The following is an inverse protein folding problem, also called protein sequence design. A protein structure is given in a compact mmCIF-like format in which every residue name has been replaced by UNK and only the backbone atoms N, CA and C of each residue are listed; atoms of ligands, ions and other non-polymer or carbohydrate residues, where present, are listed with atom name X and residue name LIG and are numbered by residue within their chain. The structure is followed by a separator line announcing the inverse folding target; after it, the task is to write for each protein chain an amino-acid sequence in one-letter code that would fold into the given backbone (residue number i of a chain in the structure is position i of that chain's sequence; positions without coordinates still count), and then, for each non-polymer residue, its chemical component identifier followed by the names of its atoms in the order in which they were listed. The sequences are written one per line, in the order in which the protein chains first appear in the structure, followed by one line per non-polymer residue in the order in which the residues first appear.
data_IF_673248485673
#
_entry.id   IF_673248485673
#
_cell.length_a   1.000
_cell.length_b   1.000
_cell.length_c   1.000
_cell.angle_alpha   90.00
_cell.angle_beta   90.00
_cell.angle_gamma   90.00
#
_symmetry.space_group_name_H-M   'P 1'
#
loop_
_entity.id
_entity.type
_entity.pdbx_description
1 polymer ?
#
# COMPACT_ATOMS: atom_id res chain seq x y z
N UNK A 1 -23.00 55.03 4.80
CA UNK A 1 -23.24 53.33 4.53
C UNK A 1 -21.55 52.88 3.84
N UNK A 2 -21.19 52.95 5.31
CA UNK A 2 -19.25 52.94 5.00
C UNK A 2 -19.25 51.59 6.00
N UNK A 3 -18.52 50.13 5.84
CA UNK A 3 -17.45 50.38 6.08
C UNK A 3 -16.28 49.08 5.97
N UNK A 4 -15.18 49.83 5.39
CA UNK A 4 -14.40 48.91 4.76
C UNK A 4 -13.50 48.30 6.51
N UNK A 5 -12.81 47.16 5.77
CA UNK A 5 -12.20 46.65 6.90
C UNK A 5 -11.15 45.56 6.28
N UNK A 6 -9.99 45.56 5.86
CA UNK A 6 -8.89 44.89 6.44
C UNK A 6 -8.59 43.20 6.17
N UNK A 7 -8.41 43.21 5.04
CA UNK A 7 -7.11 42.14 4.73
C UNK A 7 -6.31 42.28 6.22
N UNK A 8 -5.64 41.01 6.69
CA UNK A 8 -4.58 40.85 7.47
C UNK A 8 -4.99 40.27 8.82
N UNK A 9 -4.13 38.89 9.16
CA UNK A 9 -4.00 38.33 10.39
C UNK A 9 -4.95 37.09 10.34
N UNK A 10 -4.37 35.88 10.04
CA UNK A 10 -4.59 34.94 10.85
C UNK A 10 -4.42 33.37 8.89
N UNK A 11 -3.59 33.13 8.88
CA UNK A 11 -2.06 33.37 9.20
C UNK A 11 -1.89 32.41 10.60
N UNK A 12 -3.19 31.51 10.55
CA UNK A 12 -2.61 30.24 12.10
C UNK A 12 -3.53 29.25 11.25
N UNK A 13 -3.73 29.02 10.22
CA UNK A 13 -4.35 27.45 10.30
C UNK A 13 -3.80 26.90 8.88
N UNK A 14 -2.59 27.36 8.63
CA UNK A 14 -1.88 26.17 7.66
C UNK A 14 -1.23 24.66 8.92
N UNK A 15 -2.59 24.50 8.84
CA UNK A 15 -3.10 23.15 9.45
C UNK A 15 -1.30 21.85 9.77
N UNK A 16 -1.18 21.94 11.31
CA UNK A 16 0.11 21.83 11.83
C UNK A 16 0.25 20.51 11.64
N UNK A 17 0.20 20.03 10.18
CA UNK A 17 0.17 18.61 10.01
C UNK A 17 1.73 18.23 8.74
N UNK A 18 2.40 19.12 8.62
CA UNK A 18 3.82 18.50 8.43
C UNK A 18 4.77 19.08 9.85
N UNK A 19 4.09 18.62 10.43
CA UNK A 19 4.55 18.25 12.16
C UNK A 19 5.14 17.29 12.56
N UNK A 20 6.29 17.55 12.13
CA UNK A 20 7.50 17.58 12.98
C UNK A 20 7.82 18.71 13.97
N UNK A 21 7.62 19.12 15.08
CA UNK A 21 8.08 19.66 16.42
C UNK A 21 7.30 21.07 16.53
N UNK A 22 5.58 20.85 17.10
CA UNK A 22 5.46 21.60 18.23
C UNK A 22 4.45 21.03 19.44
N UNK A 23 4.64 19.96 20.35
CA UNK A 23 4.48 19.69 21.72
C UNK A 23 3.76 21.19 22.75
N UNK A 24 3.07 21.68 23.20
CA UNK A 24 2.44 22.74 23.76
C UNK A 24 3.14 22.33 25.17
N UNK A 25 3.76 22.34 25.99
CA UNK A 25 3.82 22.28 27.56
C UNK A 25 2.76 23.44 27.97
N UNK A 26 2.15 23.05 29.37
CA UNK A 26 1.55 23.82 30.10
C UNK A 26 1.56 25.18 30.11
N UNK A 27 2.64 25.68 29.99
CA UNK A 27 3.24 27.53 30.05
C UNK A 27 3.46 28.03 28.88
N UNK A 28 3.03 27.64 27.65
CA UNK A 28 2.96 28.89 26.87
C UNK A 28 4.21 29.19 26.30
N UNK A 29 5.05 28.39 26.59
CA UNK A 29 6.32 29.04 26.11
C UNK A 29 7.13 27.78 24.89
N UNK A 30 7.40 28.24 23.82
CA UNK A 30 8.37 27.23 22.29
C UNK A 30 9.33 27.01 22.88
N UNK A 31 9.68 25.52 22.62
CA UNK A 31 10.92 25.01 22.99
C UNK A 31 11.40 24.69 21.29
N UNK A 32 12.44 25.40 20.72
CA UNK A 32 12.89 24.24 19.24
C UNK A 32 13.55 23.41 20.05
N UNK A 33 13.35 22.12 19.88
CA UNK A 33 14.05 20.50 19.96
C UNK A 33 14.70 20.68 19.35
N UNK A 34 16.61 20.39 19.75
CA UNK A 34 17.53 20.05 19.26
C UNK A 34 17.37 18.50 18.50
N UNK A 35 18.20 18.80 16.86
CA UNK A 35 17.65 17.78 16.39
C UNK A 35 18.99 17.04 16.63
N UNK A 36 18.86 16.14 17.00
CA UNK A 36 20.05 14.47 16.96
C UNK A 36 19.88 13.78 15.53
N UNK A 37 20.59 14.80 14.63
CA UNK A 37 21.21 13.76 13.53
C UNK A 37 20.36 13.42 12.48
N UNK A 38 20.58 13.97 11.19
CA UNK A 38 20.36 13.64 10.02
C UNK A 38 19.26 13.76 9.20
N UNK A 39 19.40 14.83 8.30
CA UNK A 39 19.01 15.20 7.04
C UNK A 39 17.27 16.41 6.98
N UNK A 40 17.32 16.81 6.56
CA UNK A 40 16.06 18.25 6.91
C UNK A 40 14.93 17.77 5.68
N UNK A 41 14.06 17.48 6.58
CA UNK A 41 12.85 17.12 5.83
C UNK A 41 12.12 17.81 4.24
N UNK A 42 11.88 17.14 3.88
CA UNK A 42 11.98 17.95 2.05
C UNK A 42 11.04 18.68 2.45
N UNK A 43 9.62 17.93 2.84
CA UNK A 43 8.06 18.02 2.97
C UNK A 43 7.78 19.65 2.41
N UNK A 44 7.92 20.73 3.68
CA UNK A 44 7.01 22.20 3.31
C UNK A 44 7.97 23.12 2.60
N UNK A 45 8.81 23.21 3.09
CA UNK A 45 9.40 23.85 1.90
C UNK A 45 9.48 23.94 0.48
N UNK A 46 9.80 22.20 0.08
CA UNK A 46 9.29 21.83 -1.58
C UNK A 46 8.12 22.21 -1.59
N UNK A 47 7.30 21.81 -1.06
CA UNK A 47 5.47 22.18 -1.13
C UNK A 47 5.40 23.37 -1.77
N UNK A 48 6.15 24.54 -0.77
CA UNK A 48 5.92 25.71 -1.05
C UNK A 48 6.33 26.44 -1.92
N UNK A 49 7.70 25.76 -2.59
CA UNK A 49 8.16 26.22 -3.94
C UNK A 49 7.20 25.70 -5.13
N UNK A 50 7.47 24.44 -4.87
CA UNK A 50 6.84 23.94 -6.44
C UNK A 50 5.59 23.53 -6.67
N UNK A 51 4.23 22.84 -5.73
CA UNK A 51 3.30 22.88 -5.25
C UNK A 51 2.23 23.57 -4.76
N UNK A 52 2.73 25.31 -4.79
CA UNK A 52 1.78 26.18 -3.78
C UNK A 52 0.68 26.34 -4.30
N UNK A 53 0.44 26.19 -5.97
CA UNK A 53 -1.26 25.82 -6.30
C UNK A 53 -1.60 24.92 -6.15
N UNK A 54 -1.61 23.23 -6.18
CA UNK A 54 -1.80 22.16 -6.04
C UNK A 54 -1.97 22.34 -4.58
N UNK A 55 -1.32 22.51 -3.74
CA UNK A 55 -1.51 22.93 -2.09
C UNK A 55 -2.58 23.64 -2.09
N UNK A 56 -2.70 24.93 -2.66
CA UNK A 56 -4.05 25.53 -2.25
C UNK A 56 -5.06 25.33 -2.82
N UNK A 57 -4.92 24.50 -3.73
CA UNK A 57 -6.38 23.82 -4.42
C UNK A 57 -6.93 22.58 -3.70
N UNK A 58 -6.05 21.94 -3.18
CA UNK A 58 -6.06 20.78 -2.44
C UNK A 58 -6.63 21.24 -1.15
N UNK A 59 -6.36 22.53 -0.60
CA UNK A 59 -6.82 22.96 0.65
C UNK A 59 -8.39 23.81 0.87
N UNK A 60 -8.93 24.14 -0.42
CA UNK A 60 -10.18 24.20 -0.87
C UNK A 60 -11.36 23.30 -1.01
N UNK A 61 -10.60 21.93 -1.16
CA UNK A 61 -11.02 21.13 -1.61
C UNK A 61 -11.87 20.25 0.02
N UNK A 62 -12.97 19.75 -0.09
CA UNK A 62 -13.10 18.83 1.34
C UNK A 62 -12.55 17.68 1.34
N UNK A 63 -12.82 16.52 0.13
CA UNK A 63 -12.04 15.36 -0.19
C UNK A 63 -10.96 15.45 -0.05
N UNK A 64 -9.96 16.56 -0.02
CA UNK A 64 -8.46 16.30 -0.31
C UNK A 64 -7.94 16.79 1.31
N UNK A 65 -8.92 17.42 1.52
CA UNK A 65 -8.52 17.76 3.41
C UNK A 65 -8.57 17.35 3.88
N UNK A 66 -9.53 15.98 4.12
CA UNK A 66 -9.94 14.70 4.54
C UNK A 66 -8.84 13.81 4.42
N UNK A 67 -8.41 13.22 3.33
CA UNK A 67 -7.39 12.56 3.02
C UNK A 67 -6.05 13.27 3.94
N UNK A 68 -5.24 14.39 3.84
CA UNK A 68 -4.30 15.11 4.07
C UNK A 68 -4.51 14.85 5.45
N UNK A 69 -5.83 15.31 6.68
CA UNK A 69 -5.63 15.18 7.88
C UNK A 69 -5.79 13.73 8.57
N UNK A 70 -6.42 12.70 7.48
CA UNK A 70 -6.38 11.27 7.70
C UNK A 70 -4.79 10.89 7.71
N UNK A 71 -4.04 11.40 6.54
CA UNK A 71 -2.39 10.78 6.80
C UNK A 71 -1.61 11.65 7.56
N UNK A 72 -1.93 13.16 7.83
CA UNK A 72 -1.19 13.15 9.65
C UNK A 72 -1.72 12.36 10.63
N UNK A 73 -2.65 11.61 10.88
CA UNK A 73 -2.72 10.48 12.28
C UNK A 73 -2.19 9.62 11.92
N UNK A 74 -1.62 9.36 10.69
CA UNK A 74 -1.16 7.81 10.25
C UNK A 74 0.87 8.48 11.00
N UNK A 75 0.87 9.19 11.18
CA UNK A 75 2.52 9.86 11.37
C UNK A 75 2.78 8.94 12.52
N UNK A 76 3.81 8.18 12.78
CA UNK A 76 4.60 7.85 13.65
C UNK A 76 3.85 6.65 14.52
N UNK A 77 2.71 5.95 13.42
CA UNK A 77 1.98 4.46 13.40
C UNK A 77 3.30 3.55 13.01
N UNK A 78 3.25 2.23 13.92
CA UNK A 78 4.08 1.08 13.18
C UNK A 78 3.52 0.86 11.84
N UNK A 79 2.75 1.17 11.73
CA UNK A 79 1.92 0.79 10.15
C UNK A 79 1.87 1.90 9.06
N UNK A 80 2.54 3.00 9.19
CA UNK A 80 2.17 4.19 8.65
C UNK A 80 1.69 4.60 7.38
N UNK A 81 2.63 3.79 6.40
CA UNK A 81 2.84 3.60 5.07
C UNK A 81 1.16 2.78 5.08
N UNK A 82 0.77 2.04 5.28
CA UNK A 82 -0.75 1.04 4.99
C UNK A 82 -1.76 1.87 5.62
N UNK A 83 -1.59 3.06 6.60
CA UNK A 83 -2.72 3.94 6.84
C UNK A 83 -2.69 4.85 5.94
N UNK A 84 -1.52 5.44 5.72
CA UNK A 84 -1.54 6.53 4.12
C UNK A 84 -2.31 5.92 3.26
N UNK A 85 -1.94 4.32 2.45
CA UNK A 85 -2.95 4.08 1.58
C UNK A 85 -4.24 4.17 1.77
N UNK A 86 -4.76 3.26 2.66
CA UNK A 86 -5.90 3.37 3.51
C UNK A 86 -6.28 4.76 3.35
N UNK A 87 -6.05 6.13 3.68
CA UNK A 87 -6.49 7.37 3.45
C UNK A 87 -6.29 7.85 2.57
N UNK A 88 -5.61 7.54 1.42
CA UNK A 88 -5.66 7.96 0.29
C UNK A 88 -6.37 7.42 -0.69
N UNK A 89 -6.93 6.12 -0.39
CA UNK A 89 -7.79 5.52 -1.24
C UNK A 89 -8.61 5.75 -1.17
N UNK A 90 -9.41 6.02 0.41
CA UNK A 90 -10.71 6.77 1.12
C UNK A 90 -11.15 7.62 0.57
N UNK A 91 -10.43 8.74 0.99
CA UNK A 91 -10.88 10.30 0.91
C UNK A 91 -9.95 10.45 -0.25
N UNK A 92 -8.62 10.11 -0.98
CA UNK A 92 -8.20 11.00 -2.00
C UNK A 92 -8.45 10.95 -2.73
N UNK A 93 -8.69 9.63 -3.35
CA UNK A 93 -8.91 8.77 -4.78
C UNK A 93 -9.30 9.66 -5.56
N UNK A 94 -10.72 9.89 -5.64
CA UNK A 94 -11.75 10.15 -6.19
C UNK A 94 -11.55 11.83 -5.81
N UNK A 95 -11.00 12.61 -5.37
CA UNK A 95 -10.27 14.25 -5.59
C UNK A 95 -9.01 13.99 -6.59
N UNK A 96 -9.67 15.13 -7.55
CA UNK A 96 -8.64 15.23 -9.21
C UNK A 96 -7.80 16.18 -7.80
N UNK A 97 -7.99 16.84 -6.48
CA UNK A 97 -7.11 18.07 -6.11
C UNK A 97 -6.39 17.15 -5.45
N UNK A 98 -6.43 16.56 -5.26
CA UNK A 98 -5.69 15.05 -3.98
C UNK A 98 -4.64 14.47 -5.01
N UNK A 99 -4.76 13.82 -6.10
CA UNK A 99 -4.29 13.72 -6.97
C UNK A 99 -3.22 14.40 -7.85
N UNK A 100 -3.49 15.46 -7.69
CA UNK A 100 -2.88 16.71 -8.55
C UNK A 100 -1.77 17.02 -7.75
N UNK A 101 -2.08 17.09 -6.22
CA UNK A 101 -0.83 17.23 -5.24
C UNK A 101 0.02 16.47 -5.05
N UNK A 102 -0.22 15.30 -5.09
CA UNK A 102 0.33 14.21 -5.02
C UNK A 102 1.26 13.85 -5.85
N UNK A 103 0.71 14.14 -7.34
CA UNK A 103 1.73 13.62 -8.33
C UNK A 103 2.30 15.19 -8.48
N UNK A 104 2.35 16.47 -8.15
CA UNK A 104 3.18 17.43 -8.15
C UNK A 104 4.62 16.97 -6.97
N UNK A 105 3.97 16.37 -5.62
CA UNK A 105 5.06 16.09 -4.63
C UNK A 105 5.89 15.13 -5.26
N UNK A 106 5.61 14.25 -6.10
CA UNK A 106 6.12 13.02 -6.77
C UNK A 106 7.27 13.85 -7.60
N UNK A 107 6.72 14.52 -9.08
CA UNK A 107 7.19 15.13 -9.60
C UNK A 107 8.46 15.84 -9.62
N UNK A 108 8.33 16.74 -8.32
CA UNK A 108 9.58 17.40 -7.07
C UNK A 108 9.80 16.87 -6.76
N UNK A 109 9.83 15.88 -6.03
CA UNK A 109 10.84 15.00 -4.91
C UNK A 109 10.13 15.47 -3.47
N UNK A 110 9.34 16.33 -3.31
CA UNK A 110 8.96 16.79 -2.21
C UNK A 110 8.22 15.77 -1.38
N UNK A 111 7.81 14.69 -1.56
CA UNK A 111 7.82 13.27 -0.87
C UNK A 111 8.57 12.76 -0.04
N UNK A 112 8.24 12.59 1.20
CA UNK A 112 9.13 11.91 2.16
C UNK A 112 9.71 10.64 2.12
N UNK A 113 10.90 10.42 2.05
CA UNK A 113 11.84 9.33 1.16
C UNK A 113 12.17 8.57 2.64
N UNK A 114 11.27 6.98 2.31
CA UNK A 114 10.95 6.22 2.85
C UNK A 114 11.77 5.42 3.40
N UNK A 115 12.72 4.84 4.42
CA UNK A 115 13.19 3.69 4.38
C UNK A 115 12.38 2.03 3.61
N UNK A 116 13.86 1.43 3.03
CA UNK A 116 13.17 0.62 2.61
C UNK A 116 12.20 -0.48 3.70
N UNK A 117 10.79 -1.17 2.82
CA UNK A 117 10.06 -1.64 3.73
C UNK A 117 9.68 -3.12 3.15
N UNK A 118 10.37 -4.19 4.00
CA UNK A 118 10.43 -5.38 3.60
C UNK A 118 11.90 -5.70 3.24
N UNK A 119 12.62 -6.87 2.82
CA UNK A 119 13.33 -7.34 2.00
C UNK A 119 12.81 -8.62 0.69
N UNK A 120 13.72 -7.57 -0.67
CA UNK A 120 13.49 -8.87 -1.76
C UNK A 120 14.01 -10.23 -1.77
N UNK A 121 13.44 -10.94 -0.89
CA UNK A 121 14.06 -12.24 -0.73
C UNK A 121 14.01 -13.64 -2.22
N UNK A 122 13.96 -13.04 -3.53
CA UNK A 122 13.84 -14.19 -4.48
C UNK A 122 13.83 -13.03 -5.95
N UNK A 123 14.65 -13.30 -6.29
CA UNK A 123 14.95 -13.07 -8.10
C UNK A 123 14.16 -14.41 -8.59
N UNK A 124 13.97 -14.00 -10.36
CA UNK A 124 13.50 -14.57 -11.07
C UNK A 124 14.12 -15.90 -11.49
N UNK A 125 15.29 -15.91 -11.11
CA UNK A 125 15.68 -17.65 -11.19
C UNK A 125 15.35 -18.66 -10.09
N UNK A 126 14.54 -18.00 -9.22
CA UNK A 126 13.99 -18.92 -7.69
C UNK A 126 12.84 -18.87 -7.58
N UNK A 127 11.90 -18.84 -9.01
CA UNK A 127 10.73 -19.11 -9.51
C UNK A 127 10.44 -20.36 -9.62
N UNK A 128 8.99 -21.22 -9.64
CA UNK A 128 8.46 -21.80 -10.10
C UNK A 128 8.79 -21.79 -11.67
N UNK A 129 8.55 -23.06 -12.36
CA UNK A 129 8.60 -23.03 -14.06
C UNK A 129 7.59 -23.00 -14.62
N UNK A 130 6.84 -23.27 -13.68
CA UNK A 130 4.94 -24.55 -14.46
C UNK A 130 3.81 -23.21 -14.72
N UNK A 131 4.36 -21.73 -14.23
CA UNK A 131 3.34 -20.56 -14.41
C UNK A 131 3.90 -19.63 -15.59
N UNK A 132 3.38 -19.99 -16.86
CA UNK A 132 3.93 -19.23 -18.11
C UNK A 132 2.87 -18.50 -18.70
N UNK A 133 1.66 -18.69 -18.22
CA UNK A 133 0.41 -17.68 -18.76
C UNK A 133 -0.40 -17.26 -17.83
N UNK A 134 -1.06 -16.17 -17.78
CA UNK A 134 -2.23 -15.68 -16.27
C UNK A 134 -3.33 -16.88 -16.82
N UNK A 135 -3.36 -17.20 -17.83
CA UNK A 135 -4.88 -17.69 -18.00
C UNK A 135 -4.70 -19.25 -16.89
N UNK A 136 -3.79 -19.93 -16.88
CA UNK A 136 -3.84 -20.78 -15.31
C UNK A 136 -3.53 -20.08 -14.37
N UNK A 137 -3.89 -18.81 -13.89
CA UNK A 137 -4.10 -18.31 -12.69
C UNK A 137 -5.13 -17.48 -12.43
N UNK A 138 -6.03 -17.59 -13.81
CA UNK A 138 -7.52 -16.86 -13.91
C UNK A 138 -8.10 -16.98 -12.99
N UNK A 139 -9.07 -15.68 -12.07
CA UNK A 139 -9.95 -15.31 -11.23
C UNK A 139 -9.76 -15.10 -9.94
N UNK A 140 -10.45 -15.17 -9.19
CA UNK A 140 -9.99 -14.81 -7.73
C UNK A 140 -9.30 -15.77 -6.92
N UNK A 141 -8.18 -14.32 -6.43
CA UNK A 141 -7.26 -15.54 -4.84
C UNK A 141 -7.27 -14.28 -3.97
N UNK A 142 -7.94 -15.20 -3.06
CA UNK A 142 -7.96 -14.48 -1.98
C UNK A 142 -6.64 -14.73 -0.74
N UNK A 143 -6.19 -13.38 -0.29
CA UNK A 143 -5.07 -13.67 1.03
C UNK A 143 -5.01 -13.89 2.19
N UNK A 144 -5.01 -15.24 2.05
CA UNK A 144 -4.90 -15.75 3.86
C UNK A 144 -3.61 -15.89 4.72
N UNK A 145 -2.76 -15.41 4.31
CA UNK A 145 -1.39 -15.11 5.11
C UNK A 145 -0.51 -13.67 4.48
N UNK A 146 -0.17 -13.01 5.16
CA UNK A 146 0.94 -11.80 4.65
C UNK A 146 1.91 -12.06 5.10
N UNK A 147 3.25 -11.87 4.82
CA UNK A 147 4.64 -11.28 4.97
C UNK A 147 4.63 -10.03 5.31
N UNK A 148 4.63 -9.15 4.80
CA UNK A 148 4.40 -7.61 5.33
C UNK A 148 2.77 -7.52 5.79
N UNK A 149 3.17 -7.53 7.12
CA UNK A 149 1.84 -7.20 8.35
C UNK A 149 2.50 -6.84 9.58
N UNK A 150 3.19 -5.84 9.65
CA UNK A 150 3.93 -5.17 10.42
C UNK A 150 4.70 -5.75 11.60
N UNK A 151 5.75 -6.76 11.12
CA UNK A 151 6.52 -7.58 11.51
C UNK A 151 7.68 -7.19 11.38
N UNK A 152 8.88 -7.30 12.09
CA UNK A 152 10.15 -7.24 12.05
C UNK A 152 10.90 -7.40 10.78
N UNK A 153 11.53 -6.45 10.07
CA UNK A 153 11.85 -6.29 8.56
C UNK A 153 11.04 -5.94 7.53
N UNK A 154 9.08 -6.33 8.16
CA UNK A 154 8.12 -5.69 7.21
C UNK A 154 7.25 -5.18 7.61
N UNK A 155 7.81 -3.77 8.29
CA UNK A 155 6.49 -3.38 8.96
C UNK A 155 5.01 -2.22 8.45
N UNK A 156 5.67 -2.21 7.18
CA UNK A 156 4.35 -1.38 6.77
C UNK A 156 2.91 -2.11 6.75
N UNK A 157 2.61 -2.78 6.76
CA UNK A 157 1.53 -3.85 6.64
C UNK A 157 0.73 -4.04 5.79
N UNK A 158 0.93 -3.94 4.59
CA UNK A 158 0.34 -4.15 3.47
C UNK A 158 -0.45 -5.46 2.92
N UNK A 159 0.25 -6.57 3.55
CA UNK A 159 -0.42 -7.76 3.28
C UNK A 159 -1.84 -8.27 4.26
N UNK A 160 -2.32 -7.42 4.84
CA UNK A 160 -2.76 -7.70 6.23
C UNK A 160 -4.22 -6.45 6.04
N UNK A 161 -4.43 -6.12 5.26
CA UNK A 161 -5.85 -5.70 5.05
C UNK A 161 -6.84 -6.90 5.13
N UNK A 162 -8.10 -6.55 5.68
CA UNK A 162 -9.39 -7.29 5.99
C UNK A 162 -9.66 -7.79 4.06
N UNK A 163 -10.42 -8.82 3.67
CA UNK A 163 -10.73 -9.03 2.58
C UNK A 163 -10.37 -8.89 1.64
N UNK A 164 -8.96 -8.82 1.60
CA UNK A 164 -7.82 -8.61 0.65
C UNK A 164 -8.04 -9.79 -0.61
N UNK A 165 -8.56 -9.23 -1.47
CA UNK A 165 -8.01 -10.41 -2.60
C UNK A 165 -7.74 -10.12 -3.99
N UNK A 166 -6.89 -10.63 -4.92
CA UNK A 166 -6.35 -10.61 -6.35
C UNK A 166 -7.65 -10.77 -7.07
N UNK A 167 -7.72 -10.46 -8.57
CA UNK A 167 -8.56 -10.86 -9.32
C UNK A 167 -7.97 -10.78 -10.67
N UNK A 168 -7.47 -11.92 -11.57
CA UNK A 168 -7.02 -12.05 -12.31
C UNK A 168 -7.60 -12.11 -14.04
N UNK A 169 -8.06 -11.17 -14.56
CA UNK A 169 -9.10 -11.33 -15.62
C UNK A 169 -8.44 -10.66 -17.39
N UNK A 170 -8.74 -10.96 -18.36
CA UNK A 170 -8.38 -10.56 -19.53
C UNK A 170 -9.25 -9.68 -19.52
N UNK A 171 -8.96 -8.47 -20.16
CA UNK A 171 -9.25 -7.09 -20.50
C UNK A 171 -9.57 -7.02 -22.54
N UNK A 172 -10.86 -7.20 -21.92
CA UNK A 172 -11.76 -7.00 -23.76
C UNK A 172 -11.78 -8.43 -24.38
N UNK A 173 -12.42 -8.73 -25.70
CA UNK A 173 -12.45 -9.61 -26.20
C UNK A 173 -11.06 -10.62 -27.13
N UNK A 174 -9.80 -9.64 -26.94
CA UNK A 174 -8.51 -10.44 -27.58
C UNK A 174 -7.72 -10.26 -26.19
N UNK A 175 -7.84 -11.76 -25.83
CA UNK A 175 -7.26 -11.74 -24.36
C UNK A 175 -5.62 -11.67 -24.01
N UNK A 176 -4.93 -11.24 -24.82
CA UNK A 176 -3.89 -10.48 -24.64
C UNK A 176 -3.70 -9.51 -23.70
N UNK A 177 -4.20 -8.79 -23.06
CA UNK A 177 -4.64 -7.86 -22.02
C UNK A 177 -4.77 -8.42 -20.62
N UNK A 178 -4.04 -8.30 -19.66
CA UNK A 178 -4.70 -9.04 -18.82
C UNK A 178 -4.64 -7.51 -17.68
N UNK A 179 -5.52 -7.88 -16.72
CA UNK A 179 -5.45 -6.83 -15.32
C UNK A 179 -5.64 -7.52 -14.12
N UNK A 180 -4.89 -7.51 -13.08
CA UNK A 180 -5.64 -7.76 -11.46
C UNK A 180 -6.18 -6.49 -10.88
N UNK A 181 -7.35 -7.04 -10.69
CA UNK A 181 -8.57 -6.11 -10.07
C UNK A 181 -8.08 -6.37 -8.34
N UNK A 182 -7.48 -5.69 -7.68
CA UNK A 182 -7.24 -6.03 -5.81
C UNK A 182 -8.15 -5.06 -5.58
N UNK A 183 -8.90 -5.75 -4.75
CA UNK A 183 -9.84 -5.65 -3.61
C UNK A 183 -9.03 -5.32 -1.80
N UNK A 184 -9.41 -4.58 -1.16
CA UNK A 184 -9.14 -4.80 0.27
C UNK A 184 -10.04 -3.47 0.93
N UNK A 185 -10.27 -3.71 2.50
CA UNK A 185 -11.10 -2.51 2.89
C UNK A 185 -10.06 -2.52 4.38
N UNK A 186 -10.09 -0.90 5.02
CA UNK A 186 -9.52 -0.88 5.81
C UNK A 186 -10.03 -1.31 6.88
N UNK A 187 -9.60 -1.65 7.96
CA UNK A 187 -9.72 -2.23 9.41
C UNK A 187 -8.92 -2.98 10.15
N UNK A 188 -8.87 -3.92 10.92
CA UNK A 188 -8.26 -4.38 11.64
C UNK A 188 -9.15 -5.97 12.08
N UNK A 189 -8.43 -6.71 12.51
CA UNK A 189 -8.32 -8.60 13.06
C UNK A 189 -9.56 -8.70 11.83
N UNK A 190 -9.09 -9.43 10.57
CA UNK A 190 -10.15 -9.57 9.71
C UNK A 190 -11.58 -8.69 9.90
N UNK A 191 -11.67 -7.70 10.31
CA UNK A 191 -12.85 -6.55 9.92
C UNK A 191 -12.89 -5.73 9.29
N UNK A 192 -13.84 -5.70 8.54
CA UNK A 192 -13.73 -3.96 7.47
C UNK A 192 -14.22 -3.46 8.43
N UNK A 193 -13.86 -1.80 8.44
CA UNK A 193 -14.52 -0.58 8.38
C UNK A 193 -14.79 0.31 8.13
N UNK A 194 -14.03 0.40 6.72
CA UNK A 194 -14.66 1.06 5.40
C UNK A 194 -15.12 -0.17 4.68
N UNK A 195 -15.64 0.69 3.51
CA UNK A 195 -16.21 0.21 2.19
C UNK A 195 -14.99 -0.82 1.56
N UNK A 196 -14.88 -1.84 0.91
CA UNK A 196 -14.19 -2.48 -0.05
C UNK A 196 -13.70 -1.01 -0.91
N UNK A 197 -12.62 -1.17 -1.28
CA UNK A 197 -11.20 -0.43 -1.93
C UNK A 197 -11.27 -1.11 -3.10
N UNK A 198 -10.51 -0.52 -4.16
CA UNK A 198 -10.20 -1.32 -5.36
C UNK A 198 -9.35 -0.24 -6.09
N UNK A 199 -8.18 -1.40 -6.46
CA UNK A 199 -7.19 -0.44 -7.21
C UNK A 199 -6.68 -1.63 -8.33
N UNK A 200 -6.53 -1.14 -9.56
CA UNK A 200 -6.09 -2.27 -10.82
C UNK A 200 -4.19 -1.87 -11.45
N UNK A 201 -4.25 -3.17 -11.39
CA UNK A 201 -3.02 -3.17 -12.49
C UNK A 201 -2.88 -4.10 -13.75
N UNK A 202 -2.54 -3.50 -14.69
CA UNK A 202 -2.03 -4.01 -15.65
C UNK A 202 -0.88 -5.16 -15.49
N UNK A 203 -1.51 -6.50 -15.86
CA UNK A 203 -0.09 -7.67 -16.13
C UNK A 203 0.34 -8.09 -16.96
N UNK A 204 1.43 -9.14 -16.59
CA UNK A 204 1.98 -9.58 -17.55
C UNK A 204 2.70 -10.76 -16.93
N UNK A 205 3.02 -11.70 -17.60
CA UNK A 205 4.18 -12.94 -17.15
C UNK A 205 5.08 -12.19 -17.96
N UNK A 206 6.33 -11.79 -17.45
CA UNK A 206 8.29 -11.96 -18.00
C UNK A 206 8.58 -12.54 -17.93
N UNK A 207 8.62 -13.87 -17.58
CA UNK A 207 9.10 -15.01 -16.86
C UNK A 207 8.38 -16.41 -16.41
N UNK A 208 8.88 -17.44 -16.87
CA UNK A 208 7.93 -18.07 -15.80
C UNK A 208 7.76 -18.49 -14.35
N UNK A 209 6.98 -18.16 -13.77
CA UNK A 209 6.57 -17.93 -12.29
C UNK A 209 6.74 -15.75 -12.18
N UNK A 210 7.19 -15.49 -13.11
CA UNK A 210 7.21 -14.24 -12.29
C UNK A 210 6.03 -13.16 -13.12
N UNK A 211 5.25 -12.57 -12.79
CA UNK A 211 4.14 -11.93 -12.88
C UNK A 211 4.46 -9.78 -12.53
N UNK A 212 4.72 -9.23 -13.58
CA UNK A 212 4.81 -7.92 -13.69
C UNK A 212 3.42 -6.72 -13.71
N UNK A 213 3.45 -6.37 -12.14
CA UNK A 213 1.95 -4.89 -12.21
C UNK A 213 2.79 -4.26 -12.14
N UNK A 214 1.84 -3.54 -13.52
CA UNK A 214 1.82 -1.94 -13.51
C UNK A 214 0.94 -1.07 -12.85
N UNK A 215 0.73 -0.77 -11.58
CA UNK A 215 -0.16 0.04 -11.12
C UNK A 215 -0.97 0.98 -12.20
N UNK A 216 -2.23 1.49 -12.47
CA UNK A 216 -2.77 2.32 -13.28
C UNK A 216 -3.29 3.41 -13.02
N UNK A 217 -3.96 3.31 -11.59
CA UNK A 217 -4.51 4.32 -10.47
C UNK A 217 -4.00 4.64 -9.05
N UNK A 218 -2.75 4.32 -8.83
CA UNK A 218 -2.39 4.04 -7.72
C UNK A 218 -2.12 5.74 -7.56
N UNK A 219 -2.40 6.18 -6.16
CA UNK A 219 -2.17 7.49 -5.46
C UNK A 219 -0.64 8.13 -5.78
N UNK A 220 -0.15 6.99 -5.54
CA UNK A 220 1.19 7.43 -6.18
C UNK A 220 2.06 6.48 -7.22
N UNK A 221 2.52 7.79 -8.25
CA UNK A 221 2.50 6.90 -9.85
C UNK A 221 4.52 7.28 -9.82
N UNK A 222 5.01 6.80 -10.55
CA UNK A 222 4.82 5.14 -11.07
C UNK A 222 4.45 4.04 -10.04
N UNK A 223 3.91 3.48 -9.94
CA UNK A 223 4.19 1.99 -9.10
C UNK A 223 4.08 0.46 -9.82
N UNK A 224 5.43 0.18 -9.21
CA UNK A 224 5.82 -1.67 -10.14
C UNK A 224 6.45 -2.23 -9.48
N UNK A 225 5.27 -3.67 -9.19
CA UNK A 225 5.93 -4.43 -8.37
C UNK A 225 5.98 -5.90 -9.61
N UNK A 226 7.26 -6.55 -9.13
CA UNK A 226 7.35 -8.12 -9.62
C UNK A 226 6.88 -8.96 -8.74
N UNK A 227 6.06 -9.96 -8.99
CA UNK A 227 5.52 -10.89 -8.20
C UNK A 227 6.09 -12.31 -8.70
N UNK A 228 6.57 -13.03 -7.93
CA UNK A 228 7.51 -14.01 -7.86
C UNK A 228 6.72 -15.07 -7.06
N UNK A 229 6.66 -16.18 -8.26
CA UNK A 229 5.63 -17.65 -7.39
C UNK A 229 6.50 -18.28 -7.13
N UNK A 230 6.61 -18.56 -5.43
CA UNK A 230 8.16 -19.21 -5.19
C UNK A 230 7.83 -20.89 -5.14
N UNK A 231 6.10 -20.98 -4.55
CA UNK A 231 5.54 -22.67 -4.57
C UNK A 231 4.05 -22.69 -5.25
N UNK A 232 3.45 -23.62 -6.13
CA UNK A 232 1.98 -23.64 -6.25
C UNK A 232 2.02 -25.22 -6.24
N UNK A 233 1.88 -26.17 -5.31
CA UNK A 233 2.05 -27.31 -4.87
C UNK A 233 0.57 -28.25 -5.44
N UNK A 234 -0.46 -27.04 -5.18
CA UNK A 234 -2.18 -27.25 -5.70
C UNK A 234 -2.45 -26.34 -6.65
N UNK A 235 -3.38 -26.67 -7.58
CA UNK A 235 -3.76 -25.70 -8.24
C UNK A 235 -4.37 -24.16 -7.50
N UNK A 236 -5.08 -24.41 -6.62
CA UNK A 236 -6.08 -23.62 -5.88
C UNK A 236 -5.26 -22.97 -4.70
N UNK A 237 -3.85 -23.14 -4.28
CA UNK A 237 -3.44 -22.68 -3.49
C UNK A 237 -1.55 -22.02 -4.06
N UNK A 238 -1.41 -20.90 -3.83
CA UNK A 238 0.05 -20.55 -4.03
C UNK A 238 0.99 -19.79 -2.87
N UNK A 239 2.26 -19.27 -3.11
CA UNK A 239 2.67 -18.79 -1.95
C UNK A 239 3.79 -18.06 -2.79
N UNK A 240 3.78 -16.13 -3.31
CA UNK A 240 4.30 -15.55 -3.97
C UNK A 240 5.11 -14.61 -3.01
N UNK A 241 5.91 -14.25 -3.26
CA UNK A 241 6.79 -13.26 -2.76
C UNK A 241 6.55 -11.39 -3.92
N UNK A 242 6.11 -10.44 -3.60
CA UNK A 242 6.40 -9.59 -4.34
C UNK A 242 7.60 -8.20 -3.79
N UNK A 243 8.37 -7.80 -5.31
CA UNK A 243 9.14 -6.65 -4.65
C UNK A 243 8.98 -5.40 -5.69
N UNK A 244 8.78 -4.27 -5.33
CA UNK A 244 8.05 -3.15 -5.68
C UNK A 244 8.69 -1.57 -5.10
N UNK A 245 8.78 -0.73 -5.98
CA UNK A 245 8.71 0.62 -5.42
C UNK A 245 7.77 1.75 -5.91
N UNK A 246 7.70 2.21 -4.73
CA UNK A 246 6.57 4.09 -5.30
C UNK A 246 8.17 5.17 -4.85
N UNK A 247 7.65 6.41 -5.39
CA UNK A 247 8.49 7.45 -5.75
C UNK A 247 8.85 8.01 -3.94
N UNK A 248 8.30 7.19 -2.80
CA UNK A 248 8.96 7.40 -1.43
C UNK A 248 9.85 6.08 -1.18
N UNK A 249 9.75 4.81 -1.80
CA UNK A 249 11.01 3.90 -1.49
C UNK A 249 10.98 2.35 -2.09
N UNK A 250 11.94 1.91 -2.09
CA UNK A 250 11.42 0.21 -2.51
C UNK A 250 10.43 -0.31 -1.12
N UNK A 251 9.66 -1.64 -1.97
CA UNK A 251 9.06 -2.40 -0.65
C UNK A 251 8.96 -3.64 -1.25
N UNK A 252 8.78 -4.33 -0.16
CA UNK A 252 8.64 -5.82 -0.47
C UNK A 252 7.73 -6.52 0.38
N UNK A 253 6.82 -7.81 0.00
CA UNK A 253 6.17 -8.96 0.67
C UNK A 253 6.12 -9.87 0.15
N UNK A 254 4.74 -10.84 0.55
CA UNK A 254 4.24 -12.03 -0.47
C UNK A 254 3.29 -12.51 0.54
N UNK A 255 2.40 -13.08 -0.20
CA UNK A 255 1.19 -13.58 0.54
C UNK A 255 1.15 -15.37 0.01
N UNK A 256 0.19 -15.89 0.95
CA UNK A 256 -0.23 -17.19 0.85
C UNK A 256 -1.87 -17.15 0.38
N UNK A 257 -2.30 -17.49 -1.15
CA UNK A 257 -3.48 -17.10 -1.46
C UNK A 257 -4.05 -18.81 -1.97
N UNK A 258 -5.18 -18.53 -2.02
CA UNK A 258 -6.38 -19.25 -2.47
C UNK A 258 -7.43 -18.81 -3.25
N UNK A 259 -7.69 -19.53 -4.16
CA UNK A 259 -9.05 -19.66 -5.04
C UNK A 259 -9.91 -20.70 -4.60
N UNK A 260 -10.06 -21.36 -3.63
CA UNK A 260 -10.72 -22.72 -2.96
C UNK A 260 -12.08 -21.85 -2.19
N UNK A 261 -13.22 -22.41 -2.73
CA UNK A 261 -14.07 -21.29 -2.39
C UNK A 261 -14.57 -22.08 -0.53
N UNK A 262 -13.64 -23.54 -0.38
CA UNK A 262 -13.50 -24.11 1.58
C UNK A 262 -12.55 -23.50 1.90
N UNK A 263 -11.62 -22.84 0.96
CA UNK A 263 -10.38 -22.31 1.75
C UNK A 263 -10.35 -20.88 1.84
N UNK A 264 -11.27 -20.25 2.21
CA UNK A 264 -11.82 -18.95 2.92
C UNK A 264 -11.01 -19.09 4.10
N UNK A 265 -11.33 -20.06 5.10
CA UNK A 265 -10.51 -20.35 6.41
C UNK A 265 -9.31 -21.10 6.26
N UNK A 266 -8.08 -20.02 7.49
CA UNK A 266 -6.69 -20.52 6.74
C UNK A 266 -6.73 -21.88 7.92
N UNK A 267 -7.59 -22.55 8.71
CA UNK A 267 -7.75 -24.16 8.99
C UNK A 267 -8.11 -24.68 8.15
N UNK A 268 -8.14 -24.60 6.62
CA UNK A 268 -8.34 -25.88 5.73
C UNK A 268 -7.28 -26.02 4.29
N UNK A 269 -6.63 -25.08 4.63
CA UNK A 269 -4.91 -25.25 3.84
C UNK A 269 -5.10 -27.04 3.86
N UNK A 270 -4.70 -27.68 2.89
CA UNK A 270 -3.93 -29.23 3.07
C UNK A 270 -2.96 -29.49 3.78
N UNK A 271 -2.65 -30.30 4.46
CA UNK A 271 -1.23 -30.12 4.93
C UNK A 271 -0.02 -30.49 4.14
N UNK A 272 -0.15 -30.94 3.77
CA UNK A 272 1.05 -31.36 2.67
C UNK A 272 1.83 -29.80 1.59
N UNK A 273 0.32 -29.10 1.47
CA UNK A 273 0.45 -27.81 0.88
C UNK A 273 1.41 -26.85 1.95
N UNK A 274 1.03 -26.54 3.27
CA UNK A 274 1.45 -26.43 4.56
C UNK A 274 2.89 -26.61 4.72
N UNK A 275 2.91 -27.50 4.19
CA UNK A 275 4.51 -28.27 4.80
C UNK A 275 5.36 -27.68 3.71
N UNK A 276 4.73 -27.69 2.40
CA UNK A 276 5.54 -27.30 1.43
C UNK A 276 5.65 -25.93 1.65
N UNK A 277 4.82 -24.92 1.84
CA UNK A 277 5.14 -23.59 1.92
C UNK A 277 6.10 -23.43 3.24
N UNK A 278 6.43 -24.12 4.38
CA UNK A 278 6.94 -23.90 5.32
C UNK A 278 8.42 -24.26 4.70
N UNK A 279 8.51 -25.18 4.35
CA UNK A 279 9.83 -25.87 3.10
C UNK A 279 10.41 -24.68 2.59
N UNK A 280 9.47 -23.79 1.42
CA UNK A 280 10.18 -23.04 0.03
C UNK A 280 10.05 -21.83 1.53
N UNK A 281 9.15 -20.94 2.33
CA UNK A 281 9.95 -19.90 3.23
C UNK A 281 11.29 -19.89 3.89
N UNK A 282 11.06 -21.41 5.29
CA UNK A 282 12.54 -21.29 5.33
C UNK A 282 13.69 -21.14 4.58
N UNK A 283 13.43 -22.11 2.54
CA UNK A 283 14.50 -21.67 1.91
C UNK A 283 15.00 -20.28 1.69
N UNK A 284 14.50 -19.40 1.55
CA UNK A 284 14.13 -17.95 1.09
C UNK A 284 14.24 -16.85 2.72
N UNK A 285 14.54 -17.91 4.02
CA UNK A 285 14.75 -17.27 5.06
C UNK A 285 13.69 -15.96 5.42
N UNK A 286 12.59 -16.24 5.53
CA UNK A 286 11.18 -15.93 6.01
C UNK A 286 10.44 -16.73 6.75
N UNK A 287 9.60 -16.98 8.20
CA UNK A 287 8.97 -16.99 8.72
C UNK A 287 7.59 -17.60 8.41
N UNK A 288 7.20 -18.67 7.67
CA UNK A 288 5.83 -18.84 7.52
C UNK A 288 4.92 -18.78 8.53
N UNK A 289 5.04 -19.11 9.55
CA UNK A 289 3.93 -19.40 10.54
C UNK A 289 4.61 -17.75 11.25
N UNK A 290 5.09 -16.89 11.30
CA UNK A 290 5.14 -15.31 11.90
C UNK A 290 4.04 -14.97 10.54
N UNK A 291 4.08 -15.44 9.79
CA UNK A 291 3.14 -14.60 8.83
C UNK A 291 1.67 -14.22 9.26
N UNK A 292 0.99 -13.14 9.24
CA UNK A 292 -0.57 -12.49 9.68
C UNK A 292 -1.36 -13.35 9.03
N UNK A 293 -2.23 -13.43 9.43
CA UNK A 293 -3.59 -14.50 9.39
C UNK A 293 -4.29 -13.86 8.98
N UNK A 294 -5.17 -14.28 8.11
CA UNK A 294 -6.94 -13.40 7.00
C UNK A 294 -7.15 -14.69 7.43
N UNK A 295 -8.92 -14.37 8.25
CA UNK A 295 -9.95 -15.12 8.00
C UNK A 295 -10.85 -14.44 7.24
N UNK A 296 -10.73 -14.55 6.12
CA UNK A 296 -12.04 -14.28 4.97
C UNK A 296 -13.13 -14.85 4.54
N UNK A 297 -13.67 -15.81 5.79
CA UNK A 297 -15.12 -16.41 5.54
C UNK A 297 -16.05 -15.65 5.07
N UNK A 298 -16.02 -14.37 6.22
CA UNK A 298 -17.19 -12.84 6.24
C UNK A 298 -17.32 -12.46 5.21
N UNK A 299 -16.66 -12.22 3.83
CA UNK A 299 -16.04 -11.73 3.29
C UNK A 299 -16.66 -11.65 1.68
N UNK A 300 -17.89 -10.67 1.61
CA UNK A 300 -19.01 -11.07 0.43
C UNK A 300 -17.85 -10.24 -0.66
N UNK A 301 -18.15 -10.58 -1.71
CA UNK A 301 -18.33 -9.98 -2.83
C UNK A 301 -19.09 -8.68 -3.26
#
# INVERSE_FOLDING_TARGET
MTFATVFSLNLLLVVSCISYSAQFNKSGNVALLKDKGGLVAPGFSCLLVNCSLPTTTCLLDSSCREAVHCNSECQGKTNEEACNLLCELTYGYNSSKYRHLLQCMSDHGCLPVSPPDGICVANDSSTIKNLTSLSQIKGKWWILRGLNCGQRGWPAAFDYFPCQRDEFVPLGTHNDVWVDHIAYCGGRNNTCSTPILYTVANVSITKPGVMNHVYTDPPLTPQIEEWRVLSWPHPDWMLYIYCGATPTGPYAGGSVVTRADSGKDVGVIPVYVEIEFRSVAKQFGFNYDEMCVSNVTSCSD
#
